data_IF_919822263465
#
_entry.id   IF_919822263465
#
_cell.length_a   1.000
_cell.length_b   1.000
_cell.length_c   1.000
_cell.angle_alpha   90.00
_cell.angle_beta   90.00
_cell.angle_gamma   90.00
#
_symmetry.space_group_name_H-M   'P 1'
#
loop_
_entity.id
_entity.type
_entity.pdbx_description
1 polymer ?
#
# COMPACT_ATOMS: atom_id res chain seq x y z
N UNK A 1 -0.72 -11.41 10.04
CA UNK A 1 -1.81 -11.19 9.23
C UNK A 1 -2.98 -11.96 9.57
N UNK A 2 -4.19 -11.00 9.43
CA UNK A 2 -5.65 -10.85 9.78
C UNK A 2 -6.84 -11.09 9.13
N UNK A 3 -7.98 -11.62 8.10
CA UNK A 3 -8.87 -11.48 7.64
C UNK A 3 -9.75 -10.97 8.04
N UNK A 4 -10.70 -10.22 7.83
CA UNK A 4 -12.24 -10.19 8.47
C UNK A 4 -13.04 -9.94 7.50
N UNK A 5 -14.18 -10.08 7.33
CA UNK A 5 -15.34 -10.02 6.72
C UNK A 5 -16.29 -8.79 7.03
N UNK A 6 -16.40 -7.98 6.31
CA UNK A 6 -17.31 -6.54 6.97
C UNK A 6 -18.15 -6.43 6.35
N UNK A 7 -18.39 -6.87 4.76
CA UNK A 7 -19.52 -6.86 4.17
C UNK A 7 -19.72 -8.14 3.22
N UNK A 8 -20.72 -8.92 2.58
CA UNK A 8 -20.71 -9.73 2.17
C UNK A 8 -19.43 -10.24 0.69
N UNK A 9 -19.13 -8.78 0.35
CA UNK A 9 -18.43 -8.35 -0.93
C UNK A 9 -17.11 -7.98 -0.17
N UNK A 10 -16.76 -7.71 1.19
CA UNK A 10 -15.77 -6.90 1.37
C UNK A 10 -15.13 -7.43 2.29
N UNK A 11 -14.07 -7.80 2.35
CA UNK A 11 -12.82 -8.36 2.99
C UNK A 11 -11.99 -7.27 3.94
N UNK A 12 -11.60 -6.81 4.82
CA UNK A 12 -10.84 -5.74 5.50
C UNK A 12 -9.59 -7.07 6.14
N UNK A 13 -8.57 -6.47 5.70
CA UNK A 13 -7.18 -7.42 5.64
C UNK A 13 -6.01 -6.66 6.74
N UNK A 14 -6.05 -6.99 7.89
CA UNK A 14 -4.68 -6.14 8.83
C UNK A 14 -3.17 -7.18 8.38
N UNK A 15 -2.17 -6.03 8.26
CA UNK A 15 -0.94 -7.11 7.65
C UNK A 15 0.20 -6.11 8.04
N UNK A 16 1.21 -6.98 8.39
CA UNK A 16 2.33 -5.80 8.85
C UNK A 16 3.19 -5.69 7.06
N UNK A 17 4.01 -4.54 6.89
CA UNK A 17 4.48 -4.34 6.12
C UNK A 17 5.24 -5.44 5.35
N UNK A 18 5.96 -6.30 5.89
CA UNK A 18 6.95 -7.00 5.35
C UNK A 18 5.79 -8.23 4.54
N UNK A 19 4.76 -8.26 5.23
CA UNK A 19 4.23 -9.94 4.33
C UNK A 19 3.17 -8.70 3.73
N UNK A 20 3.02 -7.33 3.38
CA UNK A 20 2.15 -7.03 2.01
C UNK A 20 3.47 -7.26 0.98
N UNK A 21 4.43 -6.19 1.87
CA UNK A 21 5.79 -6.84 0.57
C UNK A 21 6.00 -7.89 0.04
N UNK A 22 6.01 -8.84 0.87
CA UNK A 22 5.99 -10.75 0.33
C UNK A 22 4.83 -10.84 -0.38
N UNK A 23 3.61 -10.22 -0.39
CA UNK A 23 2.55 -10.28 -1.29
C UNK A 23 2.75 -9.61 -2.57
N UNK A 24 2.94 -8.42 -2.71
CA UNK A 24 3.30 -7.77 -3.61
C UNK A 24 4.40 -8.35 -4.88
N UNK A 25 5.54 -8.94 -4.39
CA UNK A 25 6.66 -9.36 -4.96
C UNK A 25 6.06 -10.28 -5.84
N UNK A 26 5.70 -11.35 -4.80
CA UNK A 26 4.96 -12.69 -5.89
C UNK A 26 3.77 -12.01 -6.68
N UNK A 27 2.80 -11.18 -6.55
CA UNK A 27 2.17 -10.39 -7.36
C UNK A 27 2.55 -9.87 -8.62
N UNK A 28 3.93 -9.20 -8.12
CA UNK A 28 4.80 -9.13 -9.79
C UNK A 28 5.36 -9.87 -10.39
N UNK A 29 5.68 -10.89 -9.68
CA UNK A 29 6.38 -12.14 -10.61
C UNK A 29 5.32 -13.10 -11.59
N UNK A 30 3.89 -12.61 -11.27
CA UNK A 30 3.03 -13.74 -12.02
C UNK A 30 2.61 -12.82 -13.42
N UNK A 31 2.42 -10.97 -13.02
CA UNK A 31 2.10 -9.69 -13.62
C UNK A 31 3.16 -10.17 -14.60
N UNK A 32 4.64 -10.04 -14.35
CA UNK A 32 5.37 -9.92 -15.12
C UNK A 32 6.44 -10.74 -16.32
N UNK A 33 6.05 -12.36 -15.23
CA UNK A 33 6.84 -13.45 -15.61
C UNK A 33 5.88 -13.77 -17.12
N UNK A 34 5.87 -15.00 -17.09
CA UNK A 34 4.92 -15.62 -18.42
C UNK A 34 4.74 -16.89 -18.01
N UNK A 35 3.75 -17.37 -16.74
CA UNK A 35 3.38 -18.08 -16.20
C UNK A 35 2.44 -19.35 -17.22
N UNK A 36 2.18 -20.14 -17.64
CA UNK A 36 1.64 -20.98 -18.67
C UNK A 36 0.26 -20.89 -18.18
N UNK A 37 -0.02 -20.85 -16.43
CA UNK A 37 -1.47 -21.01 -16.19
C UNK A 37 -2.15 -19.59 -16.09
N UNK A 38 -1.41 -18.29 -16.15
CA UNK A 38 -2.05 -17.30 -15.75
C UNK A 38 -2.58 -16.53 -17.16
N UNK A 39 -3.48 -16.54 -17.38
CA UNK A 39 -4.26 -15.34 -18.80
C UNK A 39 -3.71 -14.09 -19.03
N UNK A 40 -3.57 -13.42 -20.14
CA UNK A 40 -2.69 -12.24 -20.22
C UNK A 40 -3.53 -11.20 -19.95
N UNK A 41 -5.07 -11.43 -20.09
CA UNK A 41 -5.49 -10.50 -19.32
C UNK A 41 -5.87 -10.38 -18.24
N UNK A 42 -5.49 -11.34 -17.15
CA UNK A 42 -5.39 -11.93 -15.67
C UNK A 42 -3.98 -10.77 -15.01
N UNK A 43 -3.11 -11.21 -15.75
CA UNK A 43 -1.88 -10.45 -15.68
C UNK A 43 -1.86 -8.61 -15.84
N UNK A 44 -2.56 -8.41 -17.11
CA UNK A 44 -3.12 -6.81 -17.11
C UNK A 44 -3.80 -6.36 -16.29
N UNK A 45 -4.72 -7.29 -15.80
CA UNK A 45 -5.31 -6.32 -14.40
C UNK A 45 -4.55 -6.52 -13.01
N UNK A 46 -3.57 -7.51 -13.26
CA UNK A 46 -2.76 -7.50 -11.79
C UNK A 46 -1.44 -5.91 -12.17
N UNK A 47 -1.22 -5.64 -13.39
CA UNK A 47 -0.13 -4.57 -13.62
C UNK A 47 -0.63 -2.97 -13.83
N UNK A 48 -2.01 -3.12 -13.42
CA UNK A 48 -2.78 -2.11 -13.25
C UNK A 48 -3.36 -2.07 -11.86
N UNK A 49 -3.65 -3.09 -10.99
CA UNK A 49 -3.32 -2.86 -10.09
C UNK A 49 -1.99 -2.83 -8.80
N UNK A 50 -0.90 -2.85 -9.30
CA UNK A 50 0.22 -2.77 -8.79
C UNK A 50 0.75 -1.07 -9.10
N UNK A 51 0.23 -0.61 -10.29
CA UNK A 51 0.63 0.56 -10.82
C UNK A 51 -0.05 1.51 -9.23
N UNK A 52 -1.30 1.14 -9.04
CA UNK A 52 -2.36 2.05 -8.20
C UNK A 52 -2.15 1.52 -6.62
N UNK A 53 -1.22 0.52 -6.64
CA UNK A 53 -0.45 0.49 -5.13
C UNK A 53 0.74 1.39 -5.13
N UNK A 54 1.68 1.32 -6.17
CA UNK A 54 3.11 1.76 -6.58
C UNK A 54 2.32 3.52 -5.87
N UNK A 55 1.90 4.13 -6.55
CA UNK A 55 0.86 5.31 -6.30
C UNK A 55 0.73 5.53 -4.88
N UNK A 56 -0.13 4.99 -4.09
CA UNK A 56 -0.18 5.01 -2.86
C UNK A 56 0.55 4.83 -2.09
N UNK A 57 1.70 4.06 -2.29
CA UNK A 57 2.91 3.72 -1.22
C UNK A 57 3.68 4.89 -1.52
N UNK A 58 4.14 5.86 -2.91
CA UNK A 58 4.78 7.00 -2.65
C UNK A 58 4.41 7.97 -2.14
N UNK A 59 3.21 8.00 -2.21
CA UNK A 59 2.16 9.47 -1.57
C UNK A 59 1.95 9.26 0.34
N UNK A 60 2.41 7.74 0.75
CA UNK A 60 2.48 7.51 2.21
C UNK A 60 3.62 8.46 2.59
N UNK A 61 5.09 7.74 2.07
CA UNK A 61 6.63 8.53 2.03
C UNK A 61 6.22 9.92 1.58
N UNK A 62 5.48 10.45 1.15
CA UNK A 62 5.62 12.21 1.03
C UNK A 62 4.92 12.46 2.10
N UNK A 63 4.17 11.60 3.16
CA UNK A 63 3.43 12.63 4.01
C UNK A 63 4.59 13.20 5.22
N UNK A 64 4.75 14.68 5.17
CA UNK A 64 5.49 14.88 6.01
C UNK A 64 5.87 13.85 7.55
N UNK A 65 6.68 13.84 8.16
CA UNK A 65 6.81 13.06 9.60
C UNK A 65 6.50 14.60 10.75
N UNK A 66 5.57 14.23 12.09
CA UNK A 66 5.20 15.74 12.34
C UNK A 66 6.23 16.72 12.84
N UNK A 67 5.36 17.76 12.05
CA UNK A 67 6.05 19.40 12.16
C UNK A 67 6.79 19.18 13.69
N UNK A 68 8.09 19.66 13.35
CA UNK A 68 8.78 19.98 14.33
C UNK A 68 8.15 20.85 15.30
N UNK A 69 7.78 20.42 16.64
CA UNK A 69 7.13 20.96 17.81
C UNK A 69 7.76 22.79 17.85
N UNK A 70 7.11 23.72 17.74
CA UNK A 70 7.68 24.96 17.57
C UNK A 70 7.77 25.06 18.98
N UNK A 71 8.60 25.07 19.87
CA UNK A 71 8.69 25.32 21.55
C UNK A 71 8.88 27.05 21.55
N UNK A 72 7.96 27.66 21.75
CA UNK A 72 8.33 29.02 21.83
C UNK A 72 6.89 30.26 21.63
N UNK A 73 6.22 30.22 21.95
CA UNK A 73 5.07 30.76 22.17
C UNK A 73 4.75 31.41 23.68
N UNK A 74 5.79 31.29 24.35
CA UNK A 74 5.76 32.08 25.83
C UNK A 74 5.70 33.77 25.42
N UNK A 75 4.36 34.12 25.93
CA UNK A 75 4.47 35.46 27.02
C UNK A 75 5.66 36.40 25.99
N UNK A 76 5.02 37.59 25.75
CA UNK A 76 5.60 39.04 25.97
C UNK A 76 5.08 40.17 25.34
N UNK A 77 4.45 41.03 25.79
CA UNK A 77 4.26 42.86 25.21
C UNK A 77 3.50 42.95 24.03
N UNK A 78 2.78 44.16 24.80
CA UNK A 78 2.74 44.77 26.21
C UNK A 78 1.44 45.53 25.59
#
# INVERSE_FOLDING_TARGET
MRLERVQPTVVRATMHVREIAALMTAVRQVADGTPQDVPEEARRQLRSLLETYDEQVRRLDERPGPAPDVPGQEAGSG
#
